data_IF_902783871053
#
_entry.id   IF_902783871053
#
_cell.length_a   1.000
_cell.length_b   1.000
_cell.length_c   1.000
_cell.angle_alpha   90.00
_cell.angle_beta   90.00
_cell.angle_gamma   90.00
#
_symmetry.space_group_name_H-M   'P 1'
#
loop_
_entity.id
_entity.type
_entity.pdbx_description
1 polymer ?
#
# COMPACT_ATOMS: atom_id res chain seq x y z
N UNK A 1 9.87 9.41 -50.37
CA UNK A 1 8.40 10.07 -49.54
C UNK A 1 8.01 9.16 -48.31
N UNK A 2 9.09 9.24 -47.24
CA UNK A 2 8.53 8.71 -45.68
C UNK A 2 7.93 8.98 -44.93
N UNK A 3 6.35 9.18 -45.33
CA UNK A 3 5.36 9.14 -44.19
C UNK A 3 5.54 8.34 -42.99
N UNK A 4 5.77 9.68 -41.80
CA UNK A 4 5.73 9.04 -40.52
C UNK A 4 3.91 9.00 -39.73
N UNK A 5 3.65 7.62 -39.38
CA UNK A 5 2.23 7.99 -39.11
C UNK A 5 2.71 7.54 -37.37
N UNK A 6 2.16 8.28 -36.64
CA UNK A 6 2.65 8.57 -34.98
C UNK A 6 1.47 7.76 -34.34
N UNK A 7 2.03 6.55 -33.44
CA UNK A 7 0.97 5.99 -32.62
C UNK A 7 0.28 7.21 -31.47
N UNK A 8 -0.88 7.13 -31.89
CA UNK A 8 -1.47 7.43 -30.48
C UNK A 8 -1.68 6.69 -29.85
N UNK A 9 -1.14 7.33 -28.60
CA UNK A 9 -1.09 6.58 -26.96
C UNK A 9 -2.20 7.68 -26.36
N UNK A 10 -3.77 7.05 -26.35
CA UNK A 10 -4.48 7.51 -25.59
C UNK A 10 -4.09 7.56 -23.92
N UNK A 11 -3.92 8.62 -23.68
CA UNK A 11 -3.47 8.77 -22.21
C UNK A 11 -4.91 8.47 -21.49
N UNK A 12 -5.33 7.23 -20.79
CA UNK A 12 -6.36 7.04 -19.72
C UNK A 12 -5.53 7.65 -18.55
N UNK A 13 -5.52 9.21 -18.19
CA UNK A 13 -5.39 9.41 -17.33
C UNK A 13 -6.72 9.31 -16.02
N UNK A 14 -5.83 8.09 -15.30
CA UNK A 14 -6.67 7.83 -13.94
C UNK A 14 -6.82 8.88 -13.14
N UNK A 15 -7.39 10.24 -12.87
CA UNK A 15 -7.95 11.20 -12.53
C UNK A 15 -8.44 10.60 -10.88
N UNK A 16 -7.62 10.14 -9.82
CA UNK A 16 -7.89 9.98 -8.71
C UNK A 16 -8.04 11.49 -8.32
N UNK A 17 -9.11 12.14 -7.80
CA UNK A 17 -9.00 13.64 -7.11
C UNK A 17 -8.36 13.03 -5.56
N UNK A 18 -7.53 13.65 -5.27
CA UNK A 18 -6.63 13.42 -4.15
C UNK A 18 -7.57 14.08 -2.71
N UNK A 19 -8.27 13.25 -2.16
CA UNK A 19 -8.83 14.01 -1.24
C UNK A 19 -8.04 14.17 -0.02
N UNK A 20 -7.35 15.36 0.37
CA UNK A 20 -6.53 15.60 1.28
C UNK A 20 -7.10 14.57 2.70
N UNK A 21 -6.87 13.28 3.00
CA UNK A 21 -6.81 12.58 3.54
C UNK A 21 -5.91 12.80 5.11
N UNK A 22 -6.32 12.78 6.04
CA UNK A 22 -5.65 13.10 7.41
C UNK A 22 -4.38 11.74 7.48
N UNK A 23 -4.80 10.59 7.13
CA UNK A 23 -4.12 9.22 6.77
C UNK A 23 -3.72 8.40 5.53
N UNK A 24 -3.03 9.27 5.10
CA UNK A 24 -2.99 9.28 3.31
C UNK A 24 -2.26 8.06 3.20
N UNK A 25 -1.40 7.13 4.43
CA UNK A 25 -0.85 5.99 4.10
C UNK A 25 -2.27 4.84 4.39
N UNK A 26 -2.44 4.87 5.58
CA UNK A 26 -3.83 4.07 6.18
C UNK A 26 -4.91 3.90 5.08
N UNK A 27 -4.86 4.81 3.94
CA UNK A 27 -6.49 4.57 3.10
C UNK A 27 -5.77 3.98 1.92
N UNK A 28 -4.14 4.53 1.45
CA UNK A 28 -3.52 3.30 0.65
C UNK A 28 -3.70 2.16 0.94
N UNK A 29 -3.10 1.54 2.33
CA UNK A 29 -3.18 0.59 2.53
C UNK A 29 -4.92 -0.14 2.53
N UNK A 30 -5.66 0.37 2.78
CA UNK A 30 -6.87 -0.19 2.87
C UNK A 30 -7.33 -0.72 1.55
N UNK A 31 -7.44 0.57 0.66
CA UNK A 31 -7.09 0.15 -0.57
C UNK A 31 -7.38 -0.67 -1.48
N UNK A 32 -5.23 -0.85 -1.08
CA UNK A 32 -4.58 -1.55 -1.61
C UNK A 32 -4.98 -3.40 -1.31
N UNK A 33 -5.28 -3.51 -0.01
CA UNK A 33 -5.21 -4.49 1.02
C UNK A 33 -6.90 -5.26 0.15
N UNK A 34 -8.22 -4.18 0.30
CA UNK A 34 -9.35 -4.66 0.09
C UNK A 34 -9.32 -4.75 -1.81
N UNK A 35 -8.38 -4.59 -2.55
CA UNK A 35 -8.71 -4.43 -4.11
C UNK A 35 -8.00 -5.67 -4.41
N UNK A 36 -7.28 -6.36 -3.63
CA UNK A 36 -6.04 -7.20 -3.64
C UNK A 36 -6.13 -8.66 -3.08
N UNK A 37 -7.33 -8.59 -1.79
CA UNK A 37 -7.41 -9.85 -1.36
C UNK A 37 -8.76 -10.03 -0.84
N UNK A 38 -9.59 -8.68 -0.76
CA UNK A 38 -11.21 -8.97 -0.74
C UNK A 38 -11.59 -9.64 0.85
N UNK A 39 -10.83 -9.05 2.02
CA UNK A 39 -10.80 -9.77 3.22
C UNK A 39 -12.26 -9.39 3.73
N UNK A 40 -12.71 -10.91 4.48
CA UNK A 40 -13.55 -10.62 5.17
C UNK A 40 -13.80 -9.62 6.42
N UNK A 41 -12.30 -9.41 7.31
CA UNK A 41 -12.33 -8.36 8.12
C UNK A 41 -10.70 -7.79 7.77
N UNK A 42 -10.64 -6.45 7.90
CA UNK A 42 -9.41 -5.57 7.82
C UNK A 42 -9.24 -4.74 8.78
N UNK A 43 -8.52 -5.01 10.10
CA UNK A 43 -8.30 -4.20 10.76
C UNK A 43 -7.14 -3.36 10.58
N UNK A 44 -6.73 -1.80 10.51
CA UNK A 44 -5.90 -1.15 10.85
C UNK A 44 -4.75 -0.30 11.44
N UNK A 45 -4.08 -0.94 12.48
CA UNK A 45 -3.45 0.00 13.94
C UNK A 45 -1.97 0.96 13.41
N UNK A 46 -2.22 1.99 13.64
CA UNK A 46 -1.63 2.51 13.15
C UNK A 46 -0.50 3.39 14.44
N UNK A 47 0.92 2.62 14.67
CA UNK A 47 1.65 2.69 15.83
C UNK A 47 2.65 3.10 15.80
N UNK A 48 2.89 4.77 14.62
CA UNK A 48 3.83 4.93 14.63
C UNK A 48 3.91 6.00 16.15
N UNK A 49 3.13 6.28 16.34
CA UNK A 49 3.46 7.18 17.48
C UNK A 49 4.39 6.21 18.27
N UNK A 50 4.44 5.23 19.00
CA UNK A 50 5.56 4.45 19.52
C UNK A 50 6.67 4.58 19.28
N UNK A 51 6.98 5.52 17.52
CA UNK A 51 8.35 5.30 17.60
C UNK A 51 8.66 6.75 17.08
N UNK A 52 7.20 7.65 16.87
CA UNK A 52 7.96 9.13 16.56
C UNK A 52 9.05 10.09 17.46
N UNK A 53 9.53 9.51 18.40
CA UNK A 53 10.42 10.02 19.06
C UNK A 53 11.73 9.48 18.79
N UNK A 54 12.37 8.39 18.06
CA UNK A 54 13.16 8.15 17.78
C UNK A 54 14.26 9.29 16.76
N UNK A 55 15.30 9.58 16.74
CA UNK A 55 16.18 10.42 16.12
C UNK A 55 16.45 10.21 14.55
N UNK A 56 16.36 8.56 14.47
CA UNK A 56 16.36 7.90 13.01
C UNK A 56 14.82 8.80 12.22
N UNK A 57 13.89 9.05 12.59
CA UNK A 57 12.71 10.19 12.55
C UNK A 57 13.19 11.52 12.30
N UNK A 58 14.29 12.03 12.22
CA UNK A 58 14.39 13.42 11.94
C UNK A 58 14.88 13.58 10.18
N UNK A 59 14.16 14.09 9.70
CA UNK A 59 13.95 14.71 8.87
C UNK A 59 12.79 13.64 7.12
N UNK A 60 11.85 12.73 8.06
CA UNK A 60 10.76 12.03 7.40
C UNK A 60 9.75 13.25 6.88
N UNK A 61 9.28 13.39 5.93
CA UNK A 61 8.21 14.10 5.73
C UNK A 61 6.86 13.35 6.46
N UNK A 62 6.89 11.47 6.66
CA UNK A 62 5.65 11.20 6.65
C UNK A 62 5.77 10.64 8.29
N UNK A 63 4.77 10.75 9.00
CA UNK A 63 4.65 10.51 10.06
C UNK A 63 3.76 9.22 11.07
N UNK A 64 3.31 8.38 9.22
CA UNK A 64 2.99 6.79 9.21
C UNK A 64 4.06 6.85 8.66
N UNK A 65 4.70 5.78 9.89
CA UNK A 65 6.02 4.66 9.55
C UNK A 65 5.74 3.39 9.74
N UNK A 66 4.67 2.80 11.49
CA UNK A 66 4.51 1.60 12.10
C UNK A 66 3.28 1.11 11.76
N UNK A 67 2.10 -0.27 11.35
CA UNK A 67 1.55 -0.11 10.75
C UNK A 67 1.27 -1.96 10.96
N UNK A 68 0.26 -1.95 11.81
CA UNK A 68 0.22 -3.82 12.13
C UNK A 68 -1.41 -3.98 11.77
N UNK A 69 -1.10 -4.81 10.92
CA UNK A 69 -2.59 -5.61 10.15
C UNK A 69 -2.94 -6.78 10.13
N UNK A 70 -4.89 -6.63 10.98
CA UNK A 70 -4.80 -7.99 10.85
C UNK A 70 -5.74 -7.70 9.90
N UNK A 71 -5.89 -9.53 9.52
CA UNK A 71 -6.73 -9.87 7.74
C UNK A 71 -6.98 -10.79 8.07
N UNK A 72 -8.69 -11.37 7.79
CA UNK A 72 -9.21 -12.08 7.64
C UNK A 72 -9.47 -12.69 5.84
N UNK A 73 -9.18 -13.37 5.47
CA UNK A 73 -9.45 -13.18 4.20
C UNK A 73 -8.99 -15.31 3.97
N UNK A 74 -10.14 -15.65 2.99
CA UNK A 74 -10.04 -17.15 1.74
C UNK A 74 -8.98 -17.13 0.88
N UNK A 75 -8.23 -15.81 0.94
CA UNK A 75 -6.82 -15.75 -0.27
C UNK A 75 -5.98 -16.42 0.57
N UNK A 76 -5.59 -16.26 2.17
CA UNK A 76 -4.51 -16.71 3.09
C UNK A 76 -5.20 -18.47 3.12
N UNK A 77 -6.15 -19.01 3.09
CA UNK A 77 -6.41 -20.42 3.04
C UNK A 77 -5.67 -21.56 2.69
N UNK A 78 -5.16 -21.16 1.25
CA UNK A 78 -4.29 -21.92 0.37
C UNK A 78 -2.70 -21.73 0.50
N UNK A 79 -2.28 -20.79 1.26
CA UNK A 79 -0.55 -21.01 1.56
C UNK A 79 -0.66 -21.24 2.76
N UNK A 80 0.61 -22.86 2.76
CA UNK A 80 1.25 -22.89 4.09
C UNK A 80 2.11 -21.82 4.18
N UNK A 81 2.30 -21.64 5.75
CA UNK A 81 3.24 -20.88 6.22
C UNK A 81 4.45 -21.16 5.60
N UNK A 82 5.19 -20.26 4.50
CA UNK A 82 6.03 -20.35 3.55
C UNK A 82 7.23 -19.82 4.49
N UNK A 83 8.08 -20.85 5.06
CA UNK A 83 9.00 -20.61 6.11
C UNK A 83 10.09 -19.77 5.26
N UNK A 84 10.65 -18.34 4.97
CA UNK A 84 11.29 -18.17 3.97
C UNK A 84 12.94 -18.44 5.11
N UNK A 85 13.35 -19.46 4.39
CA UNK A 85 14.61 -19.78 5.50
C UNK A 85 15.79 -19.46 4.44
N UNK A 86 16.46 -18.34 4.72
CA UNK A 86 17.87 -18.10 3.80
C UNK A 86 18.59 -19.66 3.88
N UNK A 87 18.66 -19.65 2.58
CA UNK A 87 19.86 -20.34 1.94
C UNK A 87 21.35 -20.05 2.75
N UNK A 88 21.99 -20.95 2.89
CA UNK A 88 23.58 -20.28 3.57
C UNK A 88 24.21 -19.69 1.97
#
# INVERSE_FOLDING_TARGET
MLRRYALGFSSVGRQLSSKSSTTPMEDAIRAKITAALNPQTLEIYNDSHLHAHHKAMQGTTSRETHFRLVITSDAFQRTASTRFSCAP
#
